data_IF_033305861071
#
_entry.id   IF_033305861071
#
_cell.length_a   1.000
_cell.length_b   1.000
_cell.length_c   1.000
_cell.angle_alpha   90.00
_cell.angle_beta   90.00
_cell.angle_gamma   90.00
#
_symmetry.space_group_name_H-M   'P 1'
#
loop_
_entity.id
_entity.type
_entity.pdbx_description
1 polymer ?
#
# COMPACT_ATOMS: atom_id res chain seq x y z
N UNK A 1 -10.40 9.64 32.91
CA UNK A 1 -9.85 10.54 31.54
C UNK A 1 -10.94 10.79 31.31
N UNK A 2 -10.71 12.25 30.58
CA UNK A 2 -11.65 12.73 29.70
C UNK A 2 -12.50 12.12 28.76
N UNK A 3 -13.73 12.64 28.94
CA UNK A 3 -14.70 11.93 27.95
C UNK A 3 -14.37 11.89 26.40
N UNK A 4 -13.79 13.06 25.88
CA UNK A 4 -12.90 13.15 24.94
C UNK A 4 -12.08 12.31 24.40
N UNK A 5 -10.46 12.18 25.44
CA UNK A 5 -9.93 10.94 25.16
C UNK A 5 -10.30 9.33 25.19
N UNK A 6 -11.33 9.19 25.88
CA UNK A 6 -11.76 8.12 25.72
C UNK A 6 -12.69 7.31 24.69
N UNK A 7 -12.80 8.57 23.91
CA UNK A 7 -13.96 8.02 22.41
C UNK A 7 -12.90 8.31 21.32
N UNK A 8 -11.72 9.03 21.52
CA UNK A 8 -10.34 8.54 20.70
C UNK A 8 -9.74 7.54 21.04
N UNK A 9 -9.48 6.75 21.96
CA UNK A 9 -9.34 5.62 22.17
C UNK A 9 -10.21 4.36 21.36
N UNK A 10 -11.36 4.54 21.90
CA UNK A 10 -13.07 3.49 21.43
C UNK A 10 -12.44 3.93 19.92
N UNK A 11 -12.40 5.08 18.92
CA UNK A 11 -12.01 5.19 17.73
C UNK A 11 -10.96 4.39 17.61
N UNK A 12 -9.93 4.13 17.94
CA UNK A 12 -8.14 3.63 17.34
C UNK A 12 -8.56 2.58 17.85
N UNK A 13 -9.49 1.53 18.43
CA UNK A 13 -9.64 0.17 18.88
C UNK A 13 -10.52 -0.61 17.65
N UNK A 14 -11.21 0.51 17.05
CA UNK A 14 -12.45 0.19 16.10
C UNK A 14 -11.61 0.65 15.00
N UNK A 15 -10.93 1.36 14.98
CA UNK A 15 -9.87 1.28 13.54
C UNK A 15 -8.89 0.13 13.36
N UNK A 16 -8.34 0.17 14.41
CA UNK A 16 -7.40 -0.96 14.10
C UNK A 16 -8.16 -2.88 14.32
N UNK A 17 -9.40 -2.76 14.71
CA UNK A 17 -10.28 -3.71 14.73
C UNK A 17 -10.96 -4.01 12.80
N UNK A 18 -10.76 -2.99 12.37
CA UNK A 18 -11.81 -3.12 11.00
C UNK A 18 -10.72 -3.30 10.44
N UNK A 19 -9.12 -2.63 10.13
CA UNK A 19 -7.87 -2.55 9.97
C UNK A 19 -7.54 -4.19 9.88
N UNK A 20 -7.62 -4.58 10.70
CA UNK A 20 -7.44 -6.06 11.07
C UNK A 20 -8.15 -7.02 10.80
N UNK A 21 -9.27 -6.77 10.31
CA UNK A 21 -10.21 -7.68 9.89
C UNK A 21 -10.33 -7.56 8.25
N UNK A 22 -9.57 -6.38 8.03
CA UNK A 22 -10.15 -6.09 6.54
C UNK A 22 -8.56 -6.70 5.83
N UNK A 23 -7.15 -6.79 6.26
CA UNK A 23 -5.75 -7.33 6.22
C UNK A 23 -6.16 -8.97 6.40
N UNK A 24 -7.30 -9.41 6.85
CA UNK A 24 -7.13 -11.15 6.98
C UNK A 24 -7.53 -11.64 5.85
N UNK A 25 -6.34 -12.69 5.72
CA UNK A 25 -6.59 -13.49 4.33
C UNK A 25 -7.84 -14.66 3.93
N UNK A 26 -8.30 -14.56 5.04
CA UNK A 26 -9.47 -15.51 5.11
C UNK A 26 -11.00 -15.05 4.18
N UNK A 27 -11.15 -13.81 4.09
CA UNK A 27 -11.95 -12.96 3.28
C UNK A 27 -11.67 -12.80 1.88
N UNK A 28 -12.39 -13.51 0.85
CA UNK A 28 -11.69 -13.57 -0.32
C UNK A 28 -12.04 -12.50 -1.26
N UNK A 29 -11.59 -11.84 -1.87
CA UNK A 29 -12.05 -10.36 -2.86
C UNK A 29 -13.13 -10.54 -3.56
N UNK A 30 -13.58 -11.95 -3.88
CA UNK A 30 -14.91 -11.51 -4.22
C UNK A 30 -16.15 -11.06 -3.02
N UNK A 31 -16.00 -11.56 -1.92
CA UNK A 31 -16.56 -11.40 -0.47
C UNK A 31 -17.08 -9.83 -0.41
N UNK A 32 -15.88 -9.08 -0.53
CA UNK A 32 -15.09 -7.74 -0.12
C UNK A 32 -15.88 -7.29 -1.64
N UNK A 33 -15.90 -7.73 -2.99
CA UNK A 33 -16.86 -7.32 -4.36
C UNK A 33 -17.92 -7.05 -3.77
N UNK A 34 -19.00 -8.20 -3.38
CA UNK A 34 -19.95 -8.05 -3.04
C UNK A 34 -20.38 -6.87 -2.30
N UNK A 35 -19.71 -7.05 -1.13
CA UNK A 35 -20.03 -6.01 0.02
C UNK A 35 -19.81 -4.35 -0.58
N UNK A 36 -18.73 -4.44 -1.36
CA UNK A 36 -18.13 -2.76 -1.79
C UNK A 36 -19.33 -2.29 -3.11
N UNK A 37 -20.16 -3.39 -3.99
CA UNK A 37 -21.20 -3.19 -4.58
C UNK A 37 -22.54 -3.00 -3.94
N UNK A 38 -22.43 -2.91 -2.71
CA UNK A 38 -23.54 -2.80 -2.18
C UNK A 38 -24.23 -1.48 -2.08
N UNK A 39 -25.63 -1.48 -2.07
CA UNK A 39 -26.66 0.23 -2.18
C UNK A 39 -25.91 1.06 -1.51
N UNK A 40 -25.49 0.41 0.15
CA UNK A 40 -25.15 1.24 1.21
C UNK A 40 -23.48 1.65 0.94
N UNK A 41 -22.93 0.53 0.65
CA UNK A 41 -21.60 1.12 0.25
C UNK A 41 -21.26 2.19 -0.57
N UNK A 42 -21.99 1.97 -1.81
CA UNK A 42 -22.22 2.85 -2.98
C UNK A 42 -22.85 4.68 -2.22
N UNK A 43 -24.12 4.47 -1.56
CA UNK A 43 -23.91 5.46 -1.08
C UNK A 43 -23.10 6.27 -0.23
N UNK A 44 -22.48 5.63 0.92
CA UNK A 44 -21.31 5.66 1.66
C UNK A 44 -19.86 6.41 0.91
N UNK A 45 -19.88 5.76 -0.01
CA UNK A 45 -18.31 6.04 -1.23
C UNK A 45 -18.94 7.42 -1.74
N UNK A 46 -20.17 8.04 -2.39
CA UNK A 46 -20.38 9.20 -2.64
C UNK A 46 -20.45 10.56 -1.90
N UNK A 47 -20.65 10.27 -0.67
CA UNK A 47 -20.15 11.09 0.56
C UNK A 47 -19.11 10.90 1.60
N UNK A 48 -18.09 9.28 1.01
CA UNK A 48 -17.31 9.08 1.57
C UNK A 48 -15.12 10.29 2.02
N UNK A 49 -15.27 11.06 0.85
CA UNK A 49 -14.24 11.74 0.31
C UNK A 49 -14.55 13.12 1.76
N UNK A 50 -16.18 13.20 1.90
CA UNK A 50 -16.36 14.54 2.82
C UNK A 50 -16.26 13.99 3.90
N UNK A 51 -16.60 13.06 4.76
CA UNK A 51 -16.66 11.95 5.83
C UNK A 51 -14.83 11.97 6.04
N UNK A 52 -13.91 11.53 5.67
CA UNK A 52 -12.94 11.55 5.50
C UNK A 52 -12.05 12.40 5.92
N UNK A 53 -12.23 13.66 5.07
CA UNK A 53 -11.76 15.17 5.09
C UNK A 53 -12.00 15.66 6.46
N UNK A 54 -13.35 15.53 7.08
CA UNK A 54 -13.96 15.66 8.00
C UNK A 54 -13.52 14.98 9.40
N UNK A 55 -13.38 14.18 9.31
CA UNK A 55 -13.16 13.32 10.49
C UNK A 55 -10.97 13.45 10.40
N UNK A 56 -10.35 13.50 9.14
CA UNK A 56 -9.32 13.60 9.27
C UNK A 56 -8.88 15.40 10.48
N UNK A 57 -9.71 16.21 9.72
CA UNK A 57 -9.39 17.36 10.31
C UNK A 57 -9.76 17.69 12.07
N UNK A 58 -10.48 16.82 12.60
CA UNK A 58 -11.24 16.30 13.40
C UNK A 58 -9.68 15.43 14.64
N UNK A 59 -9.34 14.75 13.62
CA UNK A 59 -8.08 14.03 14.32
C UNK A 59 -7.15 14.88 14.40
N UNK A 60 -6.86 15.65 13.48
CA UNK A 60 -5.49 16.45 13.41
C UNK A 60 -5.62 17.40 14.58
N UNK A 61 -6.82 17.86 15.27
CA UNK A 61 -6.87 18.83 16.05
C UNK A 61 -6.59 18.41 17.22
N UNK A 62 -7.16 16.78 17.65
CA UNK A 62 -7.04 16.35 18.60
C UNK A 62 -5.35 15.86 18.78
N UNK A 63 -4.97 15.75 17.50
CA UNK A 63 -3.31 15.62 17.93
C UNK A 63 -2.60 16.71 18.23
N UNK A 64 -3.29 17.84 17.63
CA UNK A 64 -2.56 19.21 17.89
C UNK A 64 -2.69 19.85 19.32
N UNK A 65 -3.87 19.76 19.95
CA UNK A 65 -4.28 19.52 21.53
C UNK A 65 -3.80 18.45 22.55
N UNK A 66 -3.40 17.37 21.66
CA UNK A 66 -2.65 16.96 22.69
C UNK A 66 -0.99 16.84 22.74
N UNK A 67 -0.07 17.17 21.31
CA UNK A 67 0.54 18.23 21.27
C UNK A 67 0.77 19.47 21.61
N UNK A 68 -0.09 20.01 22.12
CA UNK A 68 -0.15 21.51 23.23
C UNK A 68 0.02 21.37 24.25
N UNK A 69 -0.86 19.95 24.58
CA UNK A 69 -1.26 19.43 26.02
C UNK A 69 0.36 18.93 26.93
N UNK A 70 1.05 18.26 26.00
CA UNK A 70 2.21 17.71 26.76
C UNK A 70 3.50 18.74 26.56
N UNK A 71 3.56 20.02 26.00
CA UNK A 71 4.23 20.77 25.54
C UNK A 71 3.67 22.16 27.03
N UNK A 72 3.00 21.97 27.15
CA UNK A 72 2.35 22.79 28.41
C UNK A 72 2.82 21.88 29.78
N UNK A 73 2.32 20.98 29.64
CA UNK A 73 2.31 20.06 30.92
C UNK A 73 4.04 20.02 31.26
N UNK A 74 5.09 19.88 30.13
CA UNK A 74 6.14 19.75 30.44
C UNK A 74 6.69 21.14 30.81
N UNK A 75 6.22 22.34 30.44
CA UNK A 75 6.71 23.51 30.69
C UNK A 75 6.60 23.54 32.22
N UNK A 76 5.16 23.20 32.74
CA UNK A 76 4.96 23.46 34.44
C UNK A 76 5.92 22.76 34.92
N UNK A 77 6.03 21.52 34.04
CA UNK A 77 6.92 20.36 34.72
C UNK A 77 8.65 21.30 35.22
N UNK A 78 8.98 21.94 34.15
CA UNK A 78 10.07 22.40 34.51
C UNK A 78 10.62 23.82 35.16
N UNK A 79 9.40 24.32 35.25
CA UNK A 79 9.25 25.35 36.34
C UNK A 79 9.35 24.96 37.64
N UNK A 80 8.68 23.97 38.16
CA UNK A 80 8.18 23.38 39.06
C UNK A 80 9.54 23.24 39.64
N UNK A 81 10.84 22.06 38.97
CA UNK A 81 11.63 21.83 39.36
C UNK A 81 12.80 23.10 39.47
N UNK A 82 12.64 24.21 38.76
CA UNK A 82 13.74 25.11 39.17
C UNK A 82 13.24 26.24 39.92
N UNK A 83 11.98 25.72 40.90
CA UNK A 83 11.89 26.76 42.11
C UNK A 83 12.02 25.34 43.55
N UNK A 84 12.89 25.61 44.47
CA UNK A 84 13.37 24.72 45.02
C UNK A 84 12.46 24.77 46.58
N UNK A 85 11.52 25.80 46.25
CA UNK A 85 10.31 25.78 47.37
C UNK A 85 9.13 25.35 47.54
N UNK A 86 8.85 24.75 46.03
CA UNK A 86 7.23 24.37 45.82
C UNK A 86 7.84 22.58 45.27
N UNK A 87 9.20 22.25 45.01
CA UNK A 87 9.76 21.49 44.90
C UNK A 87 9.59 20.31 46.23
N UNK A 88 8.80 19.65 46.34
CA UNK A 88 8.51 18.99 46.94
C UNK A 88 8.53 17.12 46.30
N UNK A 89 8.68 16.04 46.99
CA UNK A 89 9.02 14.16 46.18
C UNK A 89 7.27 14.41 45.91
N UNK A 90 6.17 14.66 46.74
CA UNK A 90 5.10 14.31 45.68
C UNK A 90 4.09 14.98 45.50
N UNK A 91 4.55 16.19 45.41
CA UNK A 91 4.05 17.38 44.41
C UNK A 91 4.91 16.98 43.12
N UNK A 92 6.14 16.53 43.02
CA UNK A 92 6.47 16.16 41.91
C UNK A 92 5.81 14.46 41.15
N UNK A 93 5.14 13.72 41.92
CA UNK A 93 4.75 12.89 41.62
C UNK A 93 3.59 13.14 40.42
N UNK A 94 2.88 13.98 41.06
CA UNK A 94 1.92 14.49 40.46
C UNK A 94 1.66 15.02 39.44
N UNK A 95 2.76 15.76 38.78
CA UNK A 95 3.24 16.40 37.68
C UNK A 95 3.81 15.21 36.92
N UNK A 96 4.40 14.44 36.85
CA UNK A 96 5.14 13.53 36.46
C UNK A 96 3.53 12.33 35.88
N UNK A 97 2.77 12.12 37.10
CA UNK A 97 1.68 11.66 36.31
C UNK A 97 0.76 11.97 35.42
N UNK A 98 0.63 13.28 35.09
CA UNK A 98 -0.21 14.43 34.40
C UNK A 98 0.50 14.34 32.97
N UNK A 99 1.61 14.84 33.02
CA UNK A 99 2.90 14.67 31.95
C UNK A 99 2.39 13.43 30.91
N UNK A 100 2.69 12.18 31.82
CA UNK A 100 2.84 10.63 31.37
C UNK A 100 1.46 10.40 30.57
N UNK A 101 0.40 11.27 31.13
CA UNK A 101 -1.07 10.75 30.71
C UNK A 101 -1.33 11.98 29.44
N UNK A 102 -0.56 12.95 29.38
CA UNK A 102 -0.80 13.84 27.92
C UNK A 102 0.28 13.11 27.06
N UNK A 103 1.34 12.52 27.46
CA UNK A 103 2.27 11.54 26.13
C UNK A 103 1.44 10.61 26.30
N UNK A 104 0.58 9.65 26.49
CA UNK A 104 0.15 8.60 26.09
C UNK A 104 -0.96 9.12 25.15
N UNK A 105 -1.70 10.20 25.74
CA UNK A 105 -3.08 10.45 24.77
C UNK A 105 -2.25 11.25 23.38
N UNK A 106 -1.12 11.63 23.38
CA UNK A 106 -0.64 11.99 22.39
C UNK A 106 -0.37 10.96 21.46
N UNK A 107 0.03 9.65 22.13
CA UNK A 107 0.37 8.35 21.30
C UNK A 107 -0.54 7.97 20.48
N UNK A 108 -1.92 8.13 21.41
CA UNK A 108 -3.40 7.64 20.78
C UNK A 108 -3.99 8.06 19.75
N UNK A 109 -3.63 9.46 20.00
CA UNK A 109 -4.41 10.73 18.98
C UNK A 109 -3.10 10.23 17.73
N UNK A 110 -2.70 10.18 17.53
CA UNK A 110 -1.34 10.10 16.75
C UNK A 110 -1.33 8.88 16.00
N UNK A 111 -1.71 7.66 16.61
CA UNK A 111 -1.73 6.31 16.02
C UNK A 111 -2.78 6.18 15.60
N UNK A 112 -4.07 6.88 15.87
CA UNK A 112 -5.15 6.91 15.42
C UNK A 112 -5.28 7.82 14.10
N UNK A 113 -5.04 9.11 14.01
CA UNK A 113 -4.71 10.02 12.97
C UNK A 113 -3.69 8.88 12.11
N UNK A 114 -3.16 7.94 12.12
CA UNK A 114 -1.80 7.48 11.32
C UNK A 114 -2.74 6.01 10.33
N UNK A 115 -3.38 5.20 11.67
CA UNK A 115 -4.35 4.18 11.23
C UNK A 115 -5.95 4.34 10.33
N UNK A 116 -5.95 5.93 10.63
CA UNK A 116 -7.20 6.62 9.30
C UNK A 116 -6.48 6.74 8.09
N UNK A 117 -4.97 7.14 8.13
CA UNK A 117 -4.28 7.03 6.72
C UNK A 117 -4.53 5.66 6.56
N UNK A 118 -3.88 4.60 7.05
CA UNK A 118 -4.19 3.13 6.10
C UNK A 118 -5.36 2.79 5.76
N UNK A 119 -6.31 2.89 6.42
CA UNK A 119 -7.88 2.74 6.36
C UNK A 119 -8.25 3.07 5.07
N UNK A 120 -8.18 4.36 4.81
CA UNK A 120 -8.46 4.70 3.80
C UNK A 120 -7.40 4.04 2.37
N UNK A 121 -6.24 3.97 2.46
CA UNK A 121 -5.43 3.52 1.35
C UNK A 121 -5.85 2.07 1.41
N UNK A 122 -6.20 1.21 2.55
CA UNK A 122 -6.74 -0.15 2.16
C UNK A 122 -7.88 -0.43 1.67
N UNK A 123 -8.96 0.35 2.14
CA UNK A 123 -10.51 0.82 1.44
C UNK A 123 -10.40 0.50 0.11
N UNK A 124 -9.18 2.05 -0.76
CA UNK A 124 -8.91 2.42 -1.32
C UNK A 124 -8.66 0.93 -2.88
N UNK A 125 -7.34 0.61 -2.05
CA UNK A 125 -6.68 -0.45 -2.97
C UNK A 125 -7.74 -1.64 -3.09
N UNK A 126 -8.17 -2.13 -2.05
CA UNK A 126 -9.33 -2.87 -2.13
C UNK A 126 -10.44 -2.79 -3.04
N UNK A 127 -10.43 -1.75 -2.98
CA UNK A 127 -11.80 -1.58 -4.08
C UNK A 127 -10.79 -1.27 -5.48
N UNK A 128 -9.86 -1.04 -5.80
CA UNK A 128 -9.57 -0.63 -7.31
C UNK A 128 -9.40 -2.64 -7.49
N UNK A 129 -8.81 -3.10 -6.40
CA UNK A 129 -8.14 -4.51 -6.85
C UNK A 129 -9.76 -5.57 -6.99
N UNK A 130 -11.02 -4.90 -6.86
CA UNK A 130 -12.10 -5.69 -7.26
C UNK A 130 -12.63 -5.37 -8.37
N UNK A 131 -12.45 -3.89 -8.94
CA UNK A 131 -12.76 -3.36 -10.13
C UNK A 131 -11.61 -3.96 -11.09
N UNK A 132 -10.78 -4.21 -11.36
CA UNK A 132 -9.69 -4.70 -11.63
C UNK A 132 -9.50 -6.54 -12.09
N UNK A 133 -10.20 -6.99 -11.22
CA UNK A 133 -10.52 -8.41 -11.00
C UNK A 133 -11.86 -8.27 -11.74
N UNK A 134 -12.84 -8.03 -11.92
CA UNK A 134 -14.37 -7.66 -12.51
C UNK A 134 -13.99 -7.61 -13.90
N UNK A 135 -13.30 -6.11 -14.07
CA UNK A 135 -12.96 -5.97 -15.57
C UNK A 135 -11.80 -7.06 -16.20
N UNK A 136 -11.05 -8.19 -15.71
CA UNK A 136 -10.38 -9.26 -15.95
C UNK A 136 -11.28 -10.34 -16.49
N UNK A 137 -12.38 -10.48 -15.41
CA UNK A 137 -13.12 -11.62 -15.45
C UNK A 137 -14.14 -11.62 -16.77
N UNK A 138 -14.39 -10.27 -16.75
CA UNK A 138 -15.15 -10.16 -18.01
C UNK A 138 -14.85 -10.01 -19.40
N UNK A 139 -13.04 -9.69 -19.14
CA UNK A 139 -12.32 -9.31 -20.53
C UNK A 139 -12.57 -11.23 -20.68
N UNK A 140 -11.93 -11.49 -19.89
CA UNK A 140 -11.61 -13.56 -20.18
C UNK A 140 -13.10 -13.98 -20.53
N UNK A 141 -14.34 -13.75 -20.26
CA UNK A 141 -15.50 -14.62 -20.54
C UNK A 141 -15.69 -13.69 -21.93
N UNK A 142 -15.45 -12.60 -22.71
CA UNK A 142 -15.53 -11.87 -23.76
C UNK A 142 -14.59 -12.52 -24.70
N UNK A 143 -13.57 -12.68 -24.48
CA UNK A 143 -12.30 -13.77 -25.31
C UNK A 143 -12.97 -15.03 -25.65
N UNK A 144 -12.94 -15.97 -24.86
CA UNK A 144 -13.56 -17.30 -24.49
C UNK A 144 -14.90 -17.17 -25.51
N UNK A 145 -15.88 -16.67 -25.28
CA UNK A 145 -17.10 -16.22 -26.06
C UNK A 145 -16.11 -15.70 -27.83
N UNK A 146 -15.99 -15.20 -27.84
CA UNK A 146 -15.37 -14.85 -28.98
C UNK A 146 -14.41 -16.03 -30.05
N UNK A 147 -13.56 -16.86 -28.99
CA UNK A 147 -12.80 -17.84 -29.62
C UNK A 147 -13.78 -19.01 -29.64
N UNK A 148 -14.95 -19.26 -29.08
CA UNK A 148 -16.04 -19.99 -29.29
C UNK A 148 -16.53 -19.71 -30.54
N UNK A 149 -16.90 -18.55 -30.64
CA UNK A 149 -17.91 -18.13 -32.10
C UNK A 149 -16.90 -18.36 -33.11
N UNK A 150 -15.32 -17.93 -33.02
CA UNK A 150 -14.64 -18.34 -34.09
C UNK A 150 -14.41 -19.67 -34.01
N UNK A 151 -14.50 -20.67 -33.58
CA UNK A 151 -14.31 -21.90 -33.24
C UNK A 151 -15.32 -23.16 -34.37
N UNK A 152 -16.81 -21.97 -33.59
CA UNK A 152 -18.25 -22.64 -34.52
C UNK A 152 -18.58 -22.73 -35.66
N UNK A 153 -17.77 -21.36 -36.02
CA UNK A 153 -17.78 -20.75 -37.96
C UNK A 153 -16.59 -21.33 -38.51
N UNK A 154 -15.39 -22.03 -38.21
CA UNK A 154 -14.50 -22.70 -38.61
C UNK A 154 -15.09 -24.18 -38.77
N UNK A 155 -15.53 -24.85 -37.54
CA UNK A 155 -16.19 -26.11 -37.87
C UNK A 155 -17.88 -26.03 -38.47
N UNK A 156 -18.57 -25.19 -38.41
CA UNK A 156 -19.67 -25.39 -39.66
C UNK A 156 -19.50 -25.29 -41.15
N UNK A 157 -17.94 -24.06 -41.68
CA UNK A 157 -17.90 -24.36 -42.67
C UNK A 157 -17.24 -25.46 -43.19
N UNK A 158 -16.89 -26.69 -42.08
CA UNK A 158 -16.22 -27.68 -42.68
C UNK A 158 -17.58 -29.06 -43.05
N UNK A 159 -18.70 -28.43 -42.58
CA UNK A 159 -19.79 -29.48 -42.62
C UNK A 159 -20.94 -28.92 -43.76
N UNK A 160 -20.26 -27.82 -44.53
CA UNK A 160 -21.78 -27.32 -45.42
C UNK A 160 -20.66 -27.25 -47.16
N UNK A 161 -20.23 -28.50 -46.94
CA UNK A 161 -19.48 -28.79 -48.45
C UNK A 161 -20.75 -29.59 -49.34
N UNK A 162 -21.38 -28.17 -50.10
CA UNK A 162 -21.96 -28.85 -50.86
C UNK A 162 -22.12 -28.04 -51.84
N UNK A 163 -21.18 -27.32 -53.30
CA UNK A 163 -21.44 -27.07 -54.51
C UNK A 163 -20.83 -26.10 -54.75
N UNK A 164 -20.08 -24.67 -53.78
CA UNK A 164 -19.78 -23.72 -54.21
C UNK A 164 -18.42 -23.70 -53.94
N UNK A 165 -17.81 -24.66 -53.43
CA UNK A 165 -16.16 -25.09 -52.61
C UNK A 165 -14.61 -24.55 -53.07
N UNK A 166 -14.75 -23.71 -54.36
CA UNK A 166 -13.72 -23.95 -54.83
C UNK A 166 -12.67 -22.32 -54.82
N UNK A 167 -13.75 -21.14 -54.51
CA UNK A 167 -13.26 -19.77 -54.57
C UNK A 167 -13.21 -19.32 -52.92
N UNK A 168 -13.50 -19.87 -52.46
CA UNK A 168 -13.66 -19.61 -50.99
C UNK A 168 -12.59 -20.43 -50.23
N UNK A 169 -12.74 -22.02 -50.43
CA UNK A 169 -11.45 -22.60 -49.75
C UNK A 169 -10.39 -22.19 -50.09
N UNK A 170 -9.79 -21.54 -51.11
CA UNK A 170 -8.23 -20.85 -51.36
C UNK A 170 -8.61 -19.19 -50.85
N UNK A 171 -9.28 -18.32 -50.46
CA UNK A 171 -8.98 -17.63 -49.64
C UNK A 171 -9.51 -17.74 -48.06
N UNK A 172 -9.67 -18.76 -47.51
CA UNK A 172 -9.79 -19.32 -46.28
C UNK A 172 -8.55 -19.77 -45.89
N UNK A 173 -8.06 -20.70 -46.90
CA UNK A 173 -6.54 -21.15 -46.67
C UNK A 173 -5.46 -19.80 -46.93
N UNK A 174 -6.13 -19.07 -47.33
CA UNK A 174 -4.79 -17.67 -47.61
C UNK A 174 -5.19 -17.16 -46.04
N UNK A 175 -6.11 -17.39 -45.43
CA UNK A 175 -6.28 -16.07 -44.34
C UNK A 175 -5.64 -17.29 -43.24
N UNK A 176 -6.24 -18.46 -43.40
CA UNK A 176 -5.44 -19.36 -42.08
C UNK A 176 -3.49 -19.02 -42.42
N UNK A 177 -3.29 -19.24 -43.66
CA UNK A 177 -1.90 -19.36 -43.64
C UNK A 177 -1.27 -17.37 -43.28
N UNK A 178 -1.95 -16.55 -43.36
CA UNK A 178 -1.99 -15.54 -43.03
C UNK A 178 -2.24 -15.62 -41.47
N UNK A 179 -2.71 -16.10 -40.95
CA UNK A 179 -3.13 -16.07 -39.67
C UNK A 179 -1.65 -17.37 -38.54
N UNK A 180 -1.40 -18.18 -39.42
CA UNK A 180 -0.39 -19.17 -39.33
C UNK A 180 0.92 -18.08 -38.88
N UNK A 181 1.25 -17.04 -40.33
CA UNK A 181 2.40 -16.49 -40.21
C UNK A 181 2.25 -15.09 -38.97
N UNK A 182 1.05 -14.68 -38.66
CA UNK A 182 0.95 -13.39 -37.71
C UNK A 182 0.86 -14.38 -36.13
N UNK A 183 0.62 -15.56 -36.37
CA UNK A 183 0.66 -16.28 -34.54
C UNK A 183 2.63 -16.66 -34.37
N UNK A 184 3.19 -17.43 -35.47
CA UNK A 184 5.19 -17.56 -35.69
C UNK A 184 5.60 -16.27 -34.99
N UNK A 185 4.95 -14.97 -36.06
CA UNK A 185 5.50 -13.32 -35.68
C UNK A 185 5.41 -13.19 -34.36
N UNK A 186 4.27 -13.47 -33.72
CA UNK A 186 3.55 -13.28 -32.26
C UNK A 186 4.82 -14.36 -31.55
N UNK A 187 4.49 -15.11 -31.39
CA UNK A 187 5.79 -16.16 -30.86
C UNK A 187 7.16 -16.08 -30.95
N UNK A 188 7.70 -15.46 -32.17
CA UNK A 188 9.05 -14.97 -32.10
C UNK A 188 9.19 -13.78 -31.13
N UNK A 189 7.98 -13.18 -31.68
CA UNK A 189 8.35 -11.27 -30.44
C UNK A 189 8.54 -11.86 -29.25
N UNK A 190 7.43 -12.85 -29.04
CA UNK A 190 7.44 -12.78 -27.56
C UNK A 190 8.38 -13.80 -27.10
N UNK A 191 9.42 -14.92 -27.62
CA UNK A 191 10.42 -15.20 -27.20
C UNK A 191 11.76 -14.55 -27.12
N UNK A 192 11.51 -13.43 -27.98
CA UNK A 192 12.06 -12.47 -27.93
C UNK A 192 12.22 -11.50 -26.64
N UNK A 193 10.99 -11.21 -26.26
CA UNK A 193 10.37 -10.68 -24.70
C UNK A 193 11.27 -11.59 -23.79
N UNK A 194 10.88 -12.91 -23.71
CA UNK A 194 11.53 -13.17 -22.51
C UNK A 194 12.77 -13.87 -22.22
N UNK A 195 13.83 -13.45 -23.73
CA UNK A 195 14.98 -13.71 -23.60
C UNK A 195 15.70 -11.88 -22.91
N UNK A 196 15.06 -11.10 -23.51
CA UNK A 196 14.92 -9.96 -22.91
C UNK A 196 14.83 -9.54 -21.81
N UNK A 197 13.56 -10.26 -21.22
CA UNK A 197 13.88 -10.34 -19.71
C UNK A 197 14.74 -11.05 -19.31
N UNK A 198 15.10 -12.16 -19.80
CA UNK A 198 16.13 -13.06 -18.83
C UNK A 198 17.36 -12.48 -18.85
N UNK A 199 17.57 -11.28 -19.97
CA UNK A 199 19.02 -10.27 -19.39
C UNK A 199 18.91 -9.17 -18.73
N UNK A 200 17.61 -8.77 -18.71
CA UNK A 200 17.57 -7.53 -17.67
C UNK A 200 17.41 -8.14 -16.55
N UNK A 201 17.12 -9.56 -16.21
CA UNK A 201 17.27 -9.97 -14.58
C UNK A 201 18.47 -10.28 -14.10
N UNK A 202 19.31 -10.71 -15.25
CA UNK A 202 20.80 -10.98 -14.94
C UNK A 202 21.75 -10.04 -14.67
N UNK A 203 21.31 -8.38 -15.69
CA UNK A 203 22.07 -7.14 -15.37
C UNK A 203 21.46 -6.67 -13.79
N UNK A 204 20.03 -6.67 -13.23
CA UNK A 204 20.08 -6.39 -12.12
C UNK A 204 21.06 -7.27 -10.67
N UNK A 205 21.25 -8.60 -11.19
CA UNK A 205 21.16 -9.33 -10.10
C UNK A 205 22.83 -8.70 -10.25
N UNK A 206 23.24 -8.82 -11.31
CA UNK A 206 25.08 -7.68 -11.23
C UNK A 206 24.99 -6.63 -10.45
N UNK A 207 24.15 -5.90 -10.81
CA UNK A 207 23.95 -4.15 -10.31
C UNK A 207 23.91 -4.36 -9.03
N UNK A 208 23.04 -4.88 -8.19
CA UNK A 208 22.90 -5.30 -6.76
C UNK A 208 24.04 -5.60 -6.25
N UNK A 209 24.76 -6.76 -6.65
CA UNK A 209 26.16 -7.36 -6.35
C UNK A 209 27.16 -5.90 -6.39
N UNK A 210 27.48 -5.73 -7.66
CA UNK A 210 28.46 -4.18 -7.44
C UNK A 210 27.77 -2.80 -6.65
N UNK A 211 26.75 -3.19 -6.23
CA UNK A 211 26.65 -2.09 -5.49
C UNK A 211 26.65 -2.14 -3.76
N UNK A 212 26.43 -3.83 -3.53
CA UNK A 212 26.85 -4.16 -2.39
C UNK A 212 28.30 -4.31 -2.04
N UNK A 213 29.38 -4.40 -2.78
CA UNK A 213 30.43 -4.31 -3.34
C UNK A 213 31.09 -2.76 -2.80
N UNK A 214 30.31 -1.95 -3.39
CA UNK A 214 30.70 -0.22 -3.29
C UNK A 214 29.94 0.29 -2.18
N UNK A 215 29.37 -0.50 -1.68
CA UNK A 215 29.00 -0.24 -0.45
C UNK A 215 29.51 -0.48 0.92
N UNK A 216 30.22 -1.87 0.68
CA UNK A 216 31.30 -2.86 1.94
C UNK A 216 32.73 -1.38 1.44
N UNK A 217 33.45 -1.26 0.29
CA UNK A 217 34.28 -0.21 0.05
C UNK A 217 34.26 1.14 0.82
N UNK A 218 32.93 1.61 0.95
CA UNK A 218 32.89 2.78 1.45
C UNK A 218 32.91 2.86 2.53
N UNK A 219 32.26 1.55 3.49
CA UNK A 219 32.15 1.51 4.66
C UNK A 219 33.61 1.07 5.02
N UNK A 220 34.20 0.51 4.64
CA UNK A 220 35.85 0.19 4.76
C UNK A 220 36.52 1.42 4.75
N UNK A 221 36.68 2.60 3.34
CA UNK A 221 36.80 4.31 3.76
C UNK A 221 36.41 4.76 4.75
N UNK A 222 35.12 4.54 5.37
CA UNK A 222 34.90 5.42 6.65
C UNK A 222 35.42 4.94 7.73
N UNK A 223 36.04 3.35 7.24
CA UNK A 223 36.02 3.15 8.78
C UNK A 223 37.94 3.78 8.81
N UNK A 224 38.48 3.43 7.87
CA UNK A 224 39.73 4.41 7.84
C UNK A 224 40.26 5.75 8.10
N UNK A 225 39.21 6.11 7.14
CA UNK A 225 38.83 7.53 7.22
C UNK A 225 38.39 8.00 8.82
N UNK A 226 37.64 7.34 9.54
CA UNK A 226 37.52 7.46 11.07
C UNK A 226 38.97 6.93 11.85
N UNK A 227 39.15 6.44 11.61
CA UNK A 227 41.44 5.78 12.26
C UNK A 227 41.97 6.97 12.11
N UNK A 228 42.29 7.74 10.82
CA UNK A 228 42.88 8.87 10.60
C UNK A 228 42.75 9.90 10.64
N UNK A 229 41.58 10.39 10.67
CA UNK A 229 40.75 11.67 11.49
C UNK A 229 40.52 11.59 12.86
N UNK A 230 40.56 10.32 13.82
CA UNK A 230 40.38 9.67 14.93
C UNK A 230 41.61 9.47 15.85
N UNK A 231 42.72 9.98 15.78
CA UNK A 231 43.59 10.01 16.98
C UNK A 231 44.53 11.05 17.03
N UNK A 232 43.87 12.52 17.03
CA UNK A 232 44.28 13.91 17.60
C UNK A 232 43.40 14.84 18.55
N UNK A 233 42.51 14.03 18.82
CA UNK A 233 41.63 14.33 19.67
C UNK A 233 41.49 14.26 21.26
N UNK A 234 42.93 13.50 21.56
CA UNK A 234 42.59 13.38 23.64
C UNK A 234 44.30 13.68 23.86
N UNK A 235 45.03 14.89 23.00
CA UNK A 235 45.75 14.99 24.25
C UNK A 235 45.59 16.64 24.27
N UNK A 236 44.63 16.92 24.86
CA UNK A 236 44.44 18.39 25.70
C UNK A 236 43.30 18.44 26.48
N UNK A 237 43.75 17.96 28.17
CA UNK A 237 42.86 18.49 28.84
C UNK A 237 42.99 17.59 30.09
N UNK A 238 43.89 18.00 31.06
CA UNK A 238 44.12 17.89 32.54
C UNK A 238 44.65 16.48 32.87
#
# INVERSE_FOLDING_TARGET
MSILWTITAACLYTEAAVITLLLMPFISSRIWNAVFKSRIVGRLSSYASFYFNGCLLILGLMVFEAVRQVRYQNHVYQELKSDPSIFKPETESVYLMKLFRAQRNLYISGFCLFLWFVFKRLVTLIADHARVTAAGEASLAQAKSATEAARRLLTSADGDRDDTSEHESDALRDEIDALKAKLDTEVTARKYAETQMEAIKKQAEQVSKEYDRVSAECQQLQKELAAVTGDDRDKKKD
#
